data_IF_513273286527
#
_entry.id   IF_513273286527
#
_cell.length_a   1.000
_cell.length_b   1.000
_cell.length_c   1.000
_cell.angle_alpha   90.00
_cell.angle_beta   90.00
_cell.angle_gamma   90.00
#
_symmetry.space_group_name_H-M   'P 1'
#
loop_
_entity.id
_entity.type
_entity.pdbx_description
1 polymer ?
#
# COMPACT_ATOMS: atom_id res chain seq x y z
N UNK A 1 4.10 10.82 -9.18
CA UNK A 1 4.29 11.47 -7.85
C UNK A 1 3.93 10.62 -6.86
N UNK A 2 5.41 10.49 -5.60
CA UNK A 2 4.81 9.74 -4.67
C UNK A 2 3.97 10.55 -3.66
N UNK A 3 2.56 9.75 -3.74
CA UNK A 3 1.76 10.18 -2.68
C UNK A 3 1.45 9.21 -1.69
N UNK A 4 0.72 10.03 -0.53
CA UNK A 4 1.06 9.02 0.99
C UNK A 4 -0.21 9.94 1.58
N UNK A 5 -0.77 8.75 2.50
CA UNK A 5 -2.05 8.71 2.96
C UNK A 5 -2.04 7.42 4.48
N UNK A 6 -2.48 8.04 5.24
CA UNK A 6 -2.99 7.49 6.66
C UNK A 6 -4.23 7.12 6.85
N UNK A 7 -4.18 5.67 7.68
CA UNK A 7 -5.91 4.87 7.83
C UNK A 7 -6.66 5.09 6.35
N UNK A 8 -5.71 4.88 5.40
CA UNK A 8 -6.16 4.24 4.16
C UNK A 8 -7.31 3.27 3.50
N UNK A 9 -8.25 3.67 3.17
CA UNK A 9 -9.36 2.09 2.74
C UNK A 9 -8.78 1.68 1.83
N UNK A 10 -8.76 0.42 1.55
CA UNK A 10 -8.34 -0.49 0.86
C UNK A 10 -9.43 -1.37 0.04
N UNK A 11 -10.54 -0.81 0.22
CA UNK A 11 -11.61 -1.04 -0.43
C UNK A 11 -11.23 -1.42 -1.86
N UNK A 12 -10.98 -0.56 -2.93
CA UNK A 12 -10.58 0.17 -3.89
C UNK A 12 -9.44 -0.80 -4.70
N UNK A 13 -8.87 -1.27 -3.28
CA UNK A 13 -7.27 -1.68 -4.23
C UNK A 13 -7.55 -3.65 -3.58
N UNK A 14 -8.66 -4.37 -3.08
CA UNK A 14 -8.80 -5.43 -3.60
C UNK A 14 -10.04 -6.04 -4.19
N UNK A 15 -9.95 -7.38 -5.12
CA UNK A 15 -11.36 -7.24 -6.00
C UNK A 15 -12.25 -7.83 -5.08
N UNK A 16 -11.83 -8.68 -4.23
CA UNK A 16 -13.12 -9.22 -3.28
C UNK A 16 -13.83 -8.23 -2.52
N UNK A 17 -13.60 -7.19 -2.57
CA UNK A 17 -14.56 -5.96 -1.97
C UNK A 17 -14.78 -6.08 -0.26
N UNK A 18 -13.51 -6.15 0.39
CA UNK A 18 -13.31 -6.78 1.67
C UNK A 18 -12.38 -5.04 2.52
N UNK A 19 -13.74 -4.48 2.97
CA UNK A 19 -13.79 -3.18 3.70
C UNK A 19 -12.75 -3.37 4.91
N UNK A 20 -11.20 -2.85 4.98
CA UNK A 20 -10.17 -2.79 5.36
C UNK A 20 -9.08 -1.91 5.02
N UNK A 21 -8.47 -1.39 5.78
CA UNK A 21 -7.50 -0.30 5.88
C UNK A 21 -6.32 -0.47 5.64
N UNK A 22 -5.45 0.56 5.50
CA UNK A 22 -3.71 0.19 5.63
C UNK A 22 -3.55 1.50 6.99
N UNK A 23 -3.10 1.46 7.55
CA UNK A 23 -2.22 2.75 8.37
C UNK A 23 -1.41 3.08 7.46
N UNK A 24 -0.79 3.32 7.13
CA UNK A 24 -0.07 3.92 5.82
C UNK A 24 -0.34 3.14 4.34
N UNK A 25 -0.53 4.31 3.51
CA UNK A 25 -0.86 3.78 1.66
C UNK A 25 0.30 4.97 1.28
N UNK A 26 1.09 3.99 0.00
CA UNK A 26 2.23 4.79 -0.21
C UNK A 26 1.81 4.45 -1.97
N UNK A 27 1.62 5.54 -2.60
CA UNK A 27 1.42 5.05 -4.24
C UNK A 27 2.37 6.17 -5.10
N UNK A 28 2.98 5.16 -6.05
CA UNK A 28 4.56 6.43 -7.15
C UNK A 28 4.19 5.23 -8.65
N UNK A 29 4.38 5.82 -9.37
CA UNK A 29 4.05 6.13 -10.87
C UNK A 29 5.10 5.44 -11.71
N UNK A 30 6.71 5.64 -11.01
CA UNK A 30 7.59 5.02 -11.60
C UNK A 30 8.38 4.63 -10.83
N UNK A 31 9.73 3.52 -11.75
CA UNK A 31 10.71 2.88 -11.13
C UNK A 31 11.66 3.98 -10.35
N UNK A 32 12.10 4.95 -10.67
CA UNK A 32 12.91 6.03 -9.66
C UNK A 32 12.17 6.19 -8.67
N UNK A 33 10.89 6.83 -8.56
CA UNK A 33 10.22 7.00 -7.23
C UNK A 33 10.39 5.73 -5.99
N UNK A 34 10.13 4.66 -6.79
CA UNK A 34 10.25 3.42 -5.69
C UNK A 34 11.51 3.34 -5.04
N UNK A 35 12.35 3.66 -6.10
CA UNK A 35 14.16 3.68 -5.94
C UNK A 35 14.22 4.76 -5.02
N UNK A 36 13.62 5.82 -5.00
CA UNK A 36 13.79 6.84 -3.96
C UNK A 36 12.84 6.38 -2.61
N UNK A 37 12.04 5.81 -2.73
CA UNK A 37 11.24 5.48 -1.25
C UNK A 37 12.34 4.43 -0.70
N UNK A 38 13.23 3.33 -1.39
CA UNK A 38 13.81 2.48 -0.78
C UNK A 38 15.27 3.05 -0.46
N UNK A 39 15.87 3.68 -0.77
CA UNK A 39 17.11 4.64 -0.95
C UNK A 39 17.29 5.29 0.50
N UNK A 40 15.78 6.36 0.44
CA UNK A 40 15.34 7.29 1.71
C UNK A 40 14.73 6.14 3.08
N UNK A 41 14.83 4.95 3.04
CA UNK A 41 13.71 4.63 3.98
C UNK A 41 12.84 4.77 4.16
N UNK A 42 11.87 4.99 3.45
CA UNK A 42 10.47 5.14 3.85
C UNK A 42 9.45 4.30 3.42
N UNK A 43 10.37 2.89 3.47
CA UNK A 43 9.08 1.83 3.15
C UNK A 43 9.69 1.01 5.24
N UNK A 44 8.88 1.56 5.48
CA UNK A 44 8.92 0.48 6.82
C UNK A 44 8.47 -0.80 6.94
N UNK A 45 8.92 -1.86 7.96
CA UNK A 45 8.07 -3.09 8.05
C UNK A 45 7.16 -2.81 9.50
N UNK A 46 6.61 -3.35 8.89
CA UNK A 46 5.92 -4.61 8.12
C UNK A 46 5.35 -3.73 6.65
N UNK A 47 5.53 -4.35 5.73
CA UNK A 47 5.31 -3.31 4.46
C UNK A 47 4.69 -4.79 3.77
N UNK A 48 3.35 -4.44 2.20
CA UNK A 48 2.94 -5.42 1.68
C UNK A 48 3.15 -4.49 0.29
N UNK A 49 3.95 -4.98 -0.96
CA UNK A 49 3.62 -4.21 -1.83
C UNK A 49 2.79 -4.83 -3.31
N UNK A 50 2.02 -4.31 -3.56
CA UNK A 50 0.64 -4.60 -4.11
C UNK A 50 0.81 -3.66 -5.31
N UNK A 51 0.15 -4.75 -6.45
CA UNK A 51 -0.78 -4.30 -7.74
C UNK A 51 -2.21 -3.64 -7.45
N UNK A 52 -3.24 -3.76 -8.35
CA UNK A 52 -4.39 -3.60 -8.61
C UNK A 52 -5.34 -4.78 -7.39
N UNK A 53 -4.40 -5.67 -6.46
CA UNK A 53 -5.26 -6.82 -5.32
C UNK A 53 -6.21 -7.34 -6.17
N UNK A 54 -5.72 -7.93 -7.41
CA UNK A 54 -6.87 -9.30 -7.95
C UNK A 54 -6.79 -10.60 -7.64
N UNK A 55 -5.78 -10.45 -6.40
CA UNK A 55 -5.67 -12.10 -6.01
C UNK A 55 -5.12 -12.06 -4.32
N UNK A 56 -5.37 -10.80 -3.48
CA UNK A 56 -5.43 -10.26 -2.13
C UNK A 56 -6.60 -10.70 -1.36
N UNK A 57 -6.37 -11.47 -0.57
CA UNK A 57 -7.24 -11.96 0.52
C UNK A 57 -6.64 -11.32 1.97
N UNK A 58 -7.39 -9.85 2.08
CA UNK A 58 -7.16 -9.23 3.34
C UNK A 58 -8.03 -10.38 4.89
N UNK A 59 -7.29 -10.64 6.07
CA UNK A 59 -8.36 -11.25 6.97
C UNK A 59 -8.60 -9.91 7.89
N UNK A 60 -7.94 -8.47 8.26
CA UNK A 60 -8.07 -7.50 8.89
C UNK A 60 -7.68 -6.51 8.71
N UNK A 61 -7.61 -5.55 9.53
CA UNK A 61 -6.93 -4.52 9.06
C UNK A 61 -4.95 -4.12 8.91
N UNK A 62 -4.55 -3.88 8.00
CA UNK A 62 -3.23 -4.01 7.80
C UNK A 62 -2.24 -2.84 8.68
N UNK A 63 -1.69 -3.29 9.74
CA UNK A 63 -1.05 -2.47 10.86
C UNK A 63 0.69 -1.71 10.29
N UNK A 64 0.29 -1.85 8.64
CA UNK A 64 1.85 -1.18 8.31
C UNK A 64 1.59 -0.80 6.61
#
# INVERSE_FOLDING_TARGET
>A
MIQEYYNYSLLSHNTFGIDVTASRFIEYDTPDELCDLISSNRIKRPHLHIGQGSNLLFVKDFEG
#
